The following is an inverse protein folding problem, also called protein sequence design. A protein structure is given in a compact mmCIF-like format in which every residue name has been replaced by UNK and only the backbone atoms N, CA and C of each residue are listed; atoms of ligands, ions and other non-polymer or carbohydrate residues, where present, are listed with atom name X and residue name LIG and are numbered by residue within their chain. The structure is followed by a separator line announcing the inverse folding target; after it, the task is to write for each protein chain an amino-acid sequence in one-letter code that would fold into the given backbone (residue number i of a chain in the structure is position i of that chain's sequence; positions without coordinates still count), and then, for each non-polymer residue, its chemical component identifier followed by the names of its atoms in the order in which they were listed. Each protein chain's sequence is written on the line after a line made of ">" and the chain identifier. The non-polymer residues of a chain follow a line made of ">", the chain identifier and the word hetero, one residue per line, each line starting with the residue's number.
data_IF_552149851053
#
_entry.id   IF_552149851053
#
_cell.length_a   1.000
_cell.length_b   1.000
_cell.length_c   1.000
_cell.angle_alpha   90.00
_cell.angle_beta   90.00
_cell.angle_gamma   90.00
#
_symmetry.space_group_name_H-M   'P 1'
#
loop_
_entity.id
_entity.type
_entity.pdbx_description
1 polymer ?
#
# COMPACT_ATOMS: atom_id res chain seq x y z
N UNK A 1 -6.90 -40.91 26.91
CA UNK A 1 -7.90 -39.62 25.84
C UNK A 1 -6.62 -38.43 26.14
N UNK A 2 -6.05 -38.14 24.69
CA UNK A 2 -4.85 -37.19 24.47
C UNK A 2 -5.89 -36.23 24.32
N UNK A 3 -5.44 -34.95 25.30
CA UNK A 3 -5.89 -33.90 25.26
C UNK A 3 -5.54 -32.90 24.31
N UNK A 4 -6.25 -31.94 23.63
CA UNK A 4 -5.42 -31.79 22.02
C UNK A 4 -4.55 -30.91 22.55
N UNK A 5 -3.39 -30.91 22.14
CA UNK A 5 -2.18 -30.13 21.56
C UNK A 5 -2.74 -28.56 21.35
N UNK A 6 -2.57 -27.63 22.46
CA UNK A 6 -2.47 -26.43 22.49
C UNK A 6 -1.84 -25.75 21.17
N UNK A 7 -2.67 -25.17 20.46
CA UNK A 7 -1.47 -24.40 19.48
C UNK A 7 -1.15 -23.18 20.26
N UNK A 8 0.13 -22.62 20.13
CA UNK A 8 0.93 -22.15 20.79
C UNK A 8 0.46 -20.88 19.69
N UNK A 9 -0.17 -20.04 20.12
CA UNK A 9 -0.41 -18.90 19.74
C UNK A 9 0.85 -18.06 19.34
N UNK A 10 0.91 -17.57 18.00
CA UNK A 10 2.53 -17.03 17.46
C UNK A 10 3.06 -15.68 17.83
N UNK A 11 3.61 -16.13 18.89
CA UNK A 11 4.32 -14.74 19.51
C UNK A 11 4.24 -13.61 18.32
N UNK A 12 3.21 -12.73 18.84
CA UNK A 12 3.24 -11.22 17.53
C UNK A 12 3.83 -10.42 18.32
N UNK A 13 5.46 -9.98 17.85
CA UNK A 13 6.07 -8.80 17.93
C UNK A 13 5.66 -7.74 17.20
N UNK A 14 5.13 -6.85 17.78
CA UNK A 14 4.22 -6.02 17.03
C UNK A 14 4.76 -4.59 17.51
N UNK A 15 5.01 -3.73 16.82
CA UNK A 15 5.25 -1.95 16.96
C UNK A 15 4.56 -1.33 16.64
N UNK A 16 4.04 -0.45 17.21
CA UNK A 16 2.72 0.55 16.56
C UNK A 16 4.17 1.78 16.02
N UNK A 17 4.15 2.50 14.90
CA UNK A 17 4.90 3.54 14.00
C UNK A 17 3.79 4.13 13.82
N UNK A 18 4.38 5.43 12.62
CA UNK A 18 3.82 6.79 12.48
C UNK A 18 2.38 7.51 12.85
N UNK A 19 2.89 7.53 14.45
CA UNK A 19 2.01 8.20 15.48
C UNK A 19 0.67 7.82 15.49
N UNK A 20 0.68 6.32 15.55
CA UNK A 20 -0.39 5.35 16.18
C UNK A 20 -1.62 4.72 14.85
N UNK A 21 -0.83 5.35 13.53
CA UNK A 21 -1.56 4.71 12.48
C UNK A 21 -0.78 3.80 12.13
N UNK A 22 0.03 3.48 12.25
CA UNK A 22 0.55 1.94 11.57
C UNK A 22 1.17 0.91 12.46
N UNK A 23 1.38 -0.18 12.33
CA UNK A 23 2.10 -1.09 12.61
C UNK A 23 2.73 -2.13 11.59
N UNK A 24 4.42 -2.27 12.33
CA UNK A 24 5.26 -3.82 11.93
C UNK A 24 4.85 -4.59 13.29
N UNK A 25 4.59 -5.92 12.23
CA UNK A 25 4.17 -6.89 12.92
C UNK A 25 5.04 -7.74 12.50
N UNK A 26 5.91 -9.09 13.74
CA UNK A 26 6.47 -10.14 12.81
C UNK A 26 6.06 -11.45 13.62
N UNK A 27 5.40 -12.10 13.13
CA UNK A 27 5.10 -13.93 13.35
C UNK A 27 5.86 -14.57 12.85
N UNK A 28 5.27 -15.88 13.31
CA UNK A 28 5.88 -17.62 12.63
C UNK A 28 4.95 -18.08 12.75
N UNK A 29 4.94 -18.62 11.31
CA UNK A 29 3.64 -19.93 11.47
C UNK A 29 4.46 -21.18 11.61
N UNK A 30 4.26 -22.08 12.99
CA UNK A 30 4.67 -23.45 12.85
C UNK A 30 4.33 -24.33 11.55
N UNK A 31 2.69 -23.70 11.58
CA UNK A 31 2.39 -24.56 9.93
C UNK A 31 1.86 -23.37 8.77
N UNK A 32 2.34 -23.68 7.98
CA UNK A 32 2.19 -22.69 6.77
C UNK A 32 0.58 -22.40 6.19
N UNK A 33 -0.36 -23.71 6.49
CA UNK A 33 -1.49 -24.17 6.42
C UNK A 33 -2.44 -23.22 7.41
N UNK A 34 -1.89 -23.12 8.42
CA UNK A 34 -2.28 -21.98 9.28
C UNK A 34 -1.92 -20.34 9.31
N UNK A 35 -1.51 -20.30 8.16
CA UNK A 35 -1.17 -18.66 7.59
C UNK A 35 -2.18 -17.70 7.49
N UNK A 36 -3.17 -17.40 8.81
CA UNK A 36 -4.40 -16.46 8.57
C UNK A 36 -4.54 -15.43 8.57
N UNK A 37 -4.77 -14.32 8.41
CA UNK A 37 -4.66 -13.36 9.01
C UNK A 37 -6.29 -12.90 9.08
N UNK A 38 -6.58 -12.60 9.99
CA UNK A 38 -8.49 -12.33 10.55
C UNK A 38 -7.75 -10.48 10.67
N UNK A 39 -8.31 -10.10 9.59
CA UNK A 39 -8.27 -8.83 9.31
C UNK A 39 -9.84 -8.10 10.46
N UNK A 40 -10.13 -8.62 11.25
CA UNK A 40 -11.24 -8.34 12.15
C UNK A 40 -11.99 -7.18 12.09
N UNK A 41 -12.20 -6.72 10.64
CA UNK A 41 -13.05 -5.72 10.33
C UNK A 41 -14.64 -6.28 10.39
N UNK A 42 -15.41 -5.05 11.00
CA UNK A 42 -16.86 -5.17 10.78
C UNK A 42 -17.50 -4.94 9.32
N UNK A 43 -19.16 -5.51 9.91
CA UNK A 43 -19.45 -5.99 8.26
C UNK A 43 -19.44 -4.93 6.87
N UNK A 44 -18.86 -3.92 7.37
CA UNK A 44 -19.15 -2.70 6.04
C UNK A 44 -17.58 -2.11 5.62
N UNK A 45 -16.72 -3.22 6.05
CA UNK A 45 -15.64 -2.96 4.86
C UNK A 45 -15.07 -4.04 4.00
N UNK A 46 -14.93 -3.50 3.05
CA UNK A 46 -14.35 -4.10 1.61
C UNK A 46 -13.33 -4.61 1.67
N UNK A 47 -13.15 -5.63 1.45
CA UNK A 47 -11.43 -6.22 1.53
C UNK A 47 -11.20 -6.56 0.06
N UNK A 48 -9.82 -6.01 0.12
CA UNK A 48 -9.46 -6.16 -1.76
C UNK A 48 -8.02 -7.14 -2.00
N UNK A 49 -7.81 -8.04 -2.35
CA UNK A 49 -5.76 -8.23 -2.43
C UNK A 49 -5.90 -7.56 -3.97
N UNK A 50 -4.66 -6.52 -4.01
CA UNK A 50 -4.15 -5.59 -4.81
C UNK A 50 -2.83 -6.20 -5.23
N UNK A 51 -2.69 -6.13 -6.39
CA UNK A 51 -0.99 -6.33 -7.39
C UNK A 51 -0.49 -5.47 -7.67
N UNK A 52 0.80 -4.91 -7.28
CA UNK A 52 1.40 -4.31 -7.95
C UNK A 52 1.82 -4.69 -9.22
N UNK A 53 2.73 -3.80 -10.15
CA UNK A 53 3.39 -4.36 -11.36
C UNK A 53 4.43 -5.29 -11.01
N UNK A 54 4.97 -5.23 -10.24
CA UNK A 54 6.36 -6.24 -10.00
C UNK A 54 5.73 -7.61 -9.04
N UNK A 55 4.32 -7.49 -8.97
CA UNK A 55 3.44 -8.91 -8.85
C UNK A 55 3.55 -9.47 -7.19
N UNK A 56 3.61 -8.33 -6.58
CA UNK A 56 3.98 -8.48 -5.11
C UNK A 56 2.18 -8.02 -4.59
N UNK A 57 1.86 -8.88 -3.95
CA UNK A 57 -0.02 -8.67 -3.21
C UNK A 57 0.44 -7.59 -1.84
N UNK A 58 -0.90 -7.36 -1.64
CA UNK A 58 -1.14 -6.75 -0.25
C UNK A 58 -2.50 -6.60 -0.55
N UNK A 59 -3.19 -6.03 0.68
CA UNK A 59 -4.48 -6.17 0.98
C UNK A 59 -5.00 -4.81 1.23
N UNK A 60 -5.87 -4.55 0.68
CA UNK A 60 -6.53 -2.93 0.58
C UNK A 60 -7.58 -2.96 1.42
N UNK A 61 -8.10 -2.57 2.77
CA UNK A 61 -9.33 -2.21 3.19
C UNK A 61 -9.99 -1.27 2.89
N UNK A 62 -11.35 -0.96 2.59
CA UNK A 62 -12.23 -0.09 1.97
C UNK A 62 -13.75 0.01 2.75
N UNK A 63 -14.52 1.19 2.84
CA UNK A 63 -15.41 0.92 3.29
C UNK A 63 -16.13 1.08 2.41
N UNK A 64 -17.57 0.93 2.54
CA UNK A 64 -18.86 0.76 1.34
C UNK A 64 -19.07 2.49 0.32
N UNK A 65 -18.40 3.59 0.74
CA UNK A 65 -17.95 4.74 0.33
C UNK A 65 -16.16 4.48 -0.69
N UNK A 66 -15.79 3.98 -0.78
CA UNK A 66 -14.53 3.52 -1.23
C UNK A 66 -13.55 4.45 -0.65
N UNK A 67 -13.60 4.63 0.56
CA UNK A 67 -12.71 5.49 1.49
C UNK A 67 -11.68 4.33 2.14
N UNK A 68 -10.43 4.37 2.21
CA UNK A 68 -9.52 3.99 2.91
C UNK A 68 -9.57 3.59 4.53
N UNK A 69 -10.04 2.46 4.62
CA UNK A 69 -9.96 2.34 6.11
C UNK A 69 -8.50 1.74 6.79
N UNK A 70 -8.06 0.86 6.09
CA UNK A 70 -6.27 0.50 6.45
C UNK A 70 -5.89 -0.71 5.28
N UNK A 71 -4.80 -1.24 5.49
CA UNK A 71 -4.20 -2.25 4.48
C UNK A 71 -3.20 -3.03 5.12
N UNK A 72 -2.82 -4.17 4.70
CA UNK A 72 -1.52 -4.98 5.18
C UNK A 72 -0.44 -5.27 3.94
N UNK A 73 0.44 -5.07 3.81
CA UNK A 73 1.34 -5.80 2.86
C UNK A 73 2.71 -5.95 3.92
N UNK A 74 3.10 -7.76 2.96
CA UNK A 74 3.85 -7.92 3.43
C UNK A 74 5.39 -8.02 2.87
N UNK A 75 5.98 -7.89 4.25
CA UNK A 75 7.73 -7.12 2.97
C UNK A 75 9.03 -8.10 3.58
N UNK A 76 8.28 -9.07 4.10
CA UNK A 76 9.19 -10.62 3.61
C UNK A 76 8.93 -11.76 4.01
N UNK A 77 9.07 -12.90 3.70
CA UNK A 77 8.45 -13.99 4.39
C UNK A 77 10.01 -14.96 4.00
N UNK A 78 10.26 -15.62 4.95
CA UNK A 78 11.53 -16.79 4.84
C UNK A 78 11.29 -18.13 5.90
N UNK A 79 12.24 -18.97 5.47
CA UNK A 79 11.48 -20.47 6.27
C UNK A 79 12.53 -20.19 6.99
N UNK A 80 12.48 -21.01 8.00
CA UNK A 80 13.60 -21.07 9.25
C UNK A 80 15.03 -21.21 8.56
N UNK A 81 15.93 -22.23 7.74
CA UNK A 81 17.01 -21.67 7.13
C UNK A 81 17.74 -20.43 6.13
N UNK A 82 16.26 -19.51 6.19
CA UNK A 82 16.77 -18.10 5.50
C UNK A 82 15.93 -17.99 4.38
N UNK A 83 15.63 -19.13 3.65
CA UNK A 83 15.45 -19.27 2.50
C UNK A 83 14.12 -18.36 2.30
N UNK A 84 14.20 -17.29 1.25
CA UNK A 84 12.85 -16.43 0.81
C UNK A 84 11.63 -17.31 0.09
N UNK A 85 10.43 -17.20 0.30
CA UNK A 85 9.46 -17.40 -0.09
C UNK A 85 8.62 -16.36 -0.33
N UNK A 86 7.49 -16.88 -0.95
CA UNK A 86 6.70 -15.01 -1.96
C UNK A 86 5.25 -16.09 -1.36
N UNK A 87 4.51 -14.57 -0.38
CA UNK A 87 3.20 -14.84 -0.08
C UNK A 87 2.29 -15.05 -1.51
N UNK A 88 1.25 -15.77 -1.52
CA UNK A 88 -0.12 -15.63 -2.51
C UNK A 88 -1.25 -15.21 -1.45
N UNK A 89 -2.03 -14.26 -1.36
CA UNK A 89 -3.39 -14.29 -0.69
C UNK A 89 -4.89 -14.39 -1.07
N UNK A 90 -5.45 -14.92 -0.68
CA UNK A 90 -6.58 -15.06 -1.29
C UNK A 90 -7.56 -14.44 0.00
N UNK A 91 -8.88 -14.50 -0.46
CA UNK A 91 -9.64 -13.80 0.87
C UNK A 91 -11.18 -15.29 0.74
N UNK A 92 -11.08 -15.64 2.01
CA UNK A 92 -12.56 -16.29 2.61
C UNK A 92 -13.39 -15.14 3.20
N UNK A 93 -14.20 -14.65 3.12
CA UNK A 93 -15.07 -13.99 3.76
C UNK A 93 -14.22 -12.85 4.24
N UNK A 94 -13.82 -12.69 5.68
CA UNK A 94 -12.97 -11.44 6.59
C UNK A 94 -11.53 -12.11 6.81
N UNK A 95 -11.26 -13.12 6.57
CA UNK A 95 -10.23 -13.73 6.19
C UNK A 95 -9.53 -13.30 5.08
N UNK A 96 -7.84 -12.99 5.32
CA UNK A 96 -7.11 -13.36 4.48
C UNK A 96 -5.90 -14.31 4.82
N UNK A 97 -6.11 -15.10 3.96
CA UNK A 97 -5.26 -16.52 3.20
C UNK A 97 -4.24 -16.18 2.89
N UNK A 98 -3.18 -16.26 3.83
CA UNK A 98 -1.61 -16.63 2.90
C UNK A 98 -1.27 -17.71 2.58
N UNK A 99 -0.79 -18.08 1.58
CA UNK A 99 -0.18 -19.58 0.80
C UNK A 99 1.05 -19.28 0.15
N UNK A 100 1.97 -19.45 1.17
CA UNK A 100 3.98 -19.65 0.46
C UNK A 100 3.98 -20.43 -0.55
N UNK A 101 5.17 -19.79 -1.37
CA UNK A 101 6.00 -20.41 -2.23
C UNK A 101 7.10 -20.38 -2.22
N UNK A 102 7.65 -21.45 -2.72
CA UNK A 102 9.26 -20.93 -2.85
C UNK A 102 9.41 -21.73 -4.46
N UNK A 103 10.46 -21.72 -4.69
CA UNK A 103 10.69 -22.25 -6.23
C UNK A 103 10.71 -23.55 -6.94
N UNK A 104 10.53 -24.53 -5.67
CA UNK A 104 9.61 -25.98 -5.86
C UNK A 104 8.74 -26.26 -5.32
N UNK A 105 7.86 -25.36 -5.04
CA UNK A 105 6.45 -25.64 -4.45
C UNK A 105 6.45 -26.59 -2.87
N UNK A 106 7.70 -26.15 -2.73
CA UNK A 106 7.22 -26.93 -1.19
C UNK A 106 8.22 -26.16 -0.36
N UNK A 107 7.29 -25.38 0.74
CA UNK A 107 7.92 -24.86 2.14
C UNK A 107 8.07 -25.55 3.26
N UNK A 108 9.43 -24.84 3.62
CA UNK A 108 9.64 -26.32 4.72
C UNK A 108 9.27 -25.45 5.88
N UNK A 109 8.79 -25.79 6.66
CA UNK A 109 8.33 -25.21 8.38
C UNK A 109 9.34 -24.89 9.16
N UNK A 110 9.31 -24.09 10.16
CA UNK A 110 8.31 -22.52 10.35
C UNK A 110 8.71 -21.57 9.53
N UNK A 111 7.55 -20.95 9.16
CA UNK A 111 8.08 -19.37 8.04
C UNK A 111 7.70 -18.14 9.19
N UNK A 112 8.65 -17.13 9.24
CA UNK A 112 8.57 -16.46 9.53
C UNK A 112 7.77 -15.41 8.65
N UNK A 113 6.95 -14.27 8.94
CA UNK A 113 6.60 -13.43 7.98
C UNK A 113 6.47 -11.95 9.10
N UNK A 114 6.92 -10.77 7.84
CA UNK A 114 7.24 -10.17 8.28
C UNK A 114 6.14 -9.01 7.63
N UNK A 115 5.08 -8.12 8.17
CA UNK A 115 4.36 -7.49 7.69
C UNK A 115 3.91 -6.10 8.36
N UNK A 116 3.67 -5.17 6.86
CA UNK A 116 3.36 -3.75 7.46
C UNK A 116 2.02 -3.57 7.39
N UNK A 117 1.01 -3.05 8.52
CA UNK A 117 0.00 -2.23 8.47
C UNK A 117 -0.69 -0.68 8.70
N UNK A 118 -0.90 -0.21 7.71
CA UNK A 118 -1.49 1.54 8.18
C UNK A 118 -3.13 1.50 7.77
N UNK A 119 -3.76 2.66 8.59
CA UNK A 119 -4.99 3.00 8.22
C UNK A 119 -5.07 4.28 7.29
N UNK A 120 -3.38 4.39 6.84
CA UNK A 120 -3.28 5.98 6.14
C UNK A 120 -2.54 5.37 5.07
N UNK A 121 -2.24 6.04 3.96
CA UNK A 121 -1.34 6.17 2.98
C UNK A 121 -0.51 7.50 2.40
N UNK A 122 -1.24 8.31 3.26
CA UNK A 122 -0.67 9.65 3.29
C UNK A 122 -0.79 10.75 4.72
N UNK A 123 0.13 10.92 4.98
CA UNK A 123 1.11 11.53 6.26
C UNK A 123 0.23 12.64 5.87
N UNK A 124 -0.18 13.77 5.23
CA UNK A 124 0.13 15.04 5.46
C UNK A 124 -0.30 15.33 3.57
N UNK A 125 -0.86 16.31 3.43
CA UNK A 125 -0.68 17.02 2.14
C UNK A 125 -0.53 18.84 1.98
N UNK A 126 0.45 19.41 1.62
CA UNK A 126 0.08 20.71 1.73
C UNK A 126 0.94 21.04 -0.03
N UNK A 127 0.98 22.41 0.07
CA UNK A 127 0.96 23.42 -1.21
C UNK A 127 2.43 24.17 -0.74
N UNK A 128 3.23 24.37 -1.72
CA UNK A 128 4.17 25.07 -1.96
C UNK A 128 4.03 26.36 -2.67
N UNK A 129 4.11 27.35 -2.39
CA UNK A 129 3.84 28.37 -3.13
C UNK A 129 5.20 28.72 -3.90
N UNK A 130 5.52 29.22 -5.14
CA UNK A 130 6.60 29.63 -6.14
C UNK A 130 5.76 30.82 -6.70
N UNK A 131 7.22 31.48 -7.27
CA UNK A 131 7.20 32.85 -7.67
C UNK A 131 6.05 33.04 -8.37
N UNK A 132 5.37 34.24 -8.90
CA UNK A 132 4.12 34.13 -9.94
C UNK A 132 3.20 33.02 -9.18
N UNK A 133 2.15 32.68 -10.28
CA UNK A 133 1.16 31.84 -9.90
C UNK A 133 1.26 30.44 -9.80
N UNK A 134 2.68 30.27 -10.23
CA UNK A 134 3.11 28.36 -9.48
C UNK A 134 3.05 28.17 -7.81
N UNK A 135 2.74 26.55 -7.88
CA UNK A 135 2.98 26.08 -6.87
C UNK A 135 2.96 24.53 -6.69
N UNK A 136 3.21 24.22 -5.97
CA UNK A 136 3.81 22.19 -5.74
C UNK A 136 2.81 21.93 -5.08
N UNK A 137 1.54 21.37 -5.47
CA UNK A 137 1.19 20.24 -4.44
C UNK A 137 1.87 18.83 -4.16
N UNK A 138 2.19 18.65 -2.87
CA UNK A 138 3.06 17.97 -2.01
C UNK A 138 1.89 16.99 -1.48
N UNK A 139 2.14 15.52 -1.36
CA UNK A 139 1.53 14.62 -0.84
C UNK A 139 2.88 13.67 -0.28
N UNK A 140 2.90 13.39 1.25
CA UNK A 140 3.67 12.66 2.00
C UNK A 140 2.93 11.06 2.26
N UNK A 141 3.61 10.12 1.32
CA UNK A 141 2.64 8.53 1.28
C UNK A 141 3.95 7.68 2.46
N UNK A 142 3.11 7.46 3.71
CA UNK A 142 3.41 5.94 4.16
C UNK A 142 4.21 5.15 3.48
N UNK A 143 4.78 4.22 4.26
CA UNK A 143 4.85 2.85 3.98
C UNK A 143 4.14 2.06 2.81
N UNK A 144 3.34 1.61 3.44
CA UNK A 144 1.65 1.48 2.82
C UNK A 144 1.46 1.76 1.40
N UNK A 145 1.17 2.95 1.13
CA UNK A 145 0.65 4.14 0.41
C UNK A 145 1.88 3.96 -0.85
N UNK A 146 3.18 3.81 -0.72
CA UNK A 146 3.83 3.39 -1.75
C UNK A 146 4.32 1.51 -2.39
N UNK A 147 3.73 1.06 -1.32
CA UNK A 147 3.43 -0.77 -1.82
C UNK A 147 2.46 -0.96 -2.59
N UNK A 148 1.19 -0.63 -2.02
CA UNK A 148 0.01 -0.45 -3.02
C UNK A 148 -0.39 0.34 -4.38
N UNK A 149 0.60 0.02 -4.88
CA UNK A 149 0.73 1.39 -6.29
C UNK A 149 0.08 0.43 -7.01
N UNK A 150 -1.27 0.47 -7.60
CA UNK A 150 -1.94 -0.30 -9.00
C UNK A 150 -2.76 0.80 -9.49
N UNK A 151 -3.15 0.58 -10.95
CA UNK A 151 -4.10 1.46 -11.43
C UNK A 151 -5.80 0.84 -10.78
N UNK A 152 -5.74 0.03 -10.07
CA UNK A 152 -7.40 -0.48 -9.49
C UNK A 152 -7.12 0.57 -8.10
N UNK A 153 -5.80 0.68 -7.67
CA UNK A 153 -6.30 1.57 -6.29
C UNK A 153 -6.04 2.99 -6.27
N UNK A 154 -6.00 3.43 -7.97
CA UNK A 154 -5.90 5.15 -8.26
C UNK A 154 -6.99 5.72 -7.75
N UNK A 155 -8.12 5.48 -7.52
CA UNK A 155 -9.58 6.19 -7.54
C UNK A 155 -9.08 6.31 -5.19
N UNK A 156 -8.83 5.68 -4.80
CA UNK A 156 -8.84 5.54 -3.58
C UNK A 156 -7.12 6.28 -3.09
N UNK A 157 -6.48 6.10 -3.74
CA UNK A 157 -5.50 7.22 -3.54
C UNK A 157 -5.54 8.13 -3.63
N UNK A 158 -6.54 8.85 -4.67
CA UNK A 158 -6.43 10.29 -4.98
C UNK A 158 -7.89 10.90 -3.78
N UNK A 159 -8.63 10.23 -3.57
CA UNK A 159 -9.58 10.48 -2.40
C UNK A 159 -8.86 10.63 -1.22
N UNK A 160 -7.90 9.43 -0.68
CA UNK A 160 -7.28 9.78 0.96
C UNK A 160 -6.18 10.93 0.91
N UNK A 161 -5.64 11.22 -1.29
CA UNK A 161 -4.64 12.11 -1.13
C UNK A 161 -5.21 13.68 -0.96
N UNK A 162 -6.59 13.53 -1.51
CA UNK A 162 -7.02 14.99 -1.18
C UNK A 162 -7.81 15.25 0.36
N UNK A 163 -8.27 13.96 1.32
CA UNK A 163 -8.91 14.46 2.26
C UNK A 163 -7.19 15.06 2.90
N UNK A 164 -5.75 14.59 3.40
CA UNK A 164 -5.10 14.87 3.72
C UNK A 164 -4.46 16.50 2.93
N UNK A 165 -4.92 16.90 2.10
CA UNK A 165 -4.70 18.00 1.82
C UNK A 165 -5.47 18.92 2.04
N UNK A 166 -6.46 18.41 2.57
CA UNK A 166 -7.77 19.20 2.64
C UNK A 166 -8.68 20.47 1.73
N UNK A 167 -9.81 20.30 1.73
CA UNK A 167 -10.92 20.71 1.12
C UNK A 167 -10.44 21.98 0.36
N UNK A 168 -10.04 23.26 1.24
CA UNK A 168 -9.25 24.72 0.93
C UNK A 168 -8.40 24.07 -0.45
N UNK A 169 -7.54 23.61 -0.01
CA UNK A 169 -6.00 22.90 -1.23
C UNK A 169 -6.51 22.51 -2.34
N UNK A 170 -7.48 21.43 -1.72
CA UNK A 170 -8.31 20.34 -3.31
C UNK A 170 -8.88 21.19 -3.71
N UNK A 171 -10.03 22.04 -3.59
CA UNK A 171 -10.76 23.07 -4.26
C UNK A 171 -9.63 24.08 -5.09
N UNK A 172 -8.41 24.56 -4.71
CA UNK A 172 -7.63 25.66 -5.70
C UNK A 172 -6.60 25.45 -6.06
N UNK A 173 -6.23 23.99 -5.89
CA UNK A 173 -4.96 23.59 -6.64
C UNK A 173 -4.65 22.05 -7.04
N UNK A 174 -5.53 21.47 -6.53
CA UNK A 174 -6.16 20.17 -7.21
C UNK A 174 -6.55 20.23 -8.46
N UNK A 175 -6.01 19.98 -9.66
CA UNK A 175 -6.88 20.09 -11.51
C UNK A 175 -6.17 19.12 -11.98
N UNK A 176 -6.56 18.85 -12.88
CA UNK A 176 -6.80 17.87 -14.18
C UNK A 176 -4.90 17.50 -13.95
N UNK A 177 -4.20 18.24 -14.40
CA UNK A 177 -2.58 18.08 -14.22
C UNK A 177 -1.88 17.63 -13.32
N UNK A 178 -2.72 18.20 -12.19
CA UNK A 178 -1.97 17.82 -10.68
C UNK A 178 -2.10 16.44 -10.77
N UNK A 179 -3.80 15.50 -10.64
CA UNK A 179 -4.26 14.54 -10.48
C UNK A 179 -3.03 13.88 -11.58
N UNK A 180 -3.00 14.07 -12.95
CA UNK A 180 -2.45 13.41 -13.57
C UNK A 180 -0.70 13.28 -13.10
N UNK A 181 -0.29 14.16 -12.42
CA UNK A 181 1.31 14.04 -11.94
C UNK A 181 0.66 12.72 -10.99
N UNK A 182 -0.09 12.84 -9.75
CA UNK A 182 -0.27 12.32 -8.93
C UNK A 182 -0.54 10.68 -9.16
N UNK A 183 -1.06 10.20 -10.12
CA UNK A 183 -1.18 9.22 -10.72
C UNK A 183 -0.20 8.35 -11.48
N UNK A 184 0.62 9.41 -11.92
CA UNK A 184 2.32 8.61 -12.53
C UNK A 184 3.00 8.62 -11.32
N UNK A 185 2.66 9.46 -10.32
CA UNK A 185 3.62 8.95 -8.46
C UNK A 185 2.93 7.66 -7.91
N UNK A 186 1.82 7.87 -7.93
CA UNK A 186 1.08 6.23 -8.14
C UNK A 186 1.43 5.39 -8.98
N UNK A 187 1.46 5.19 -9.94
CA UNK A 187 1.29 3.81 -10.54
C UNK A 187 2.67 4.21 -11.53
N UNK A 188 3.30 5.37 -11.72
CA UNK A 188 4.59 5.31 -12.63
C UNK A 188 5.60 5.14 -11.48
N UNK A 189 5.59 4.42 -10.33
CA UNK A 189 6.50 5.13 -8.79
C UNK A 189 7.84 3.80 -9.47
N UNK A 190 7.99 3.97 -10.51
CA UNK A 190 9.73 3.26 -10.83
C UNK A 190 10.59 3.84 -10.19
N UNK A 191 11.02 4.69 -8.91
CA UNK A 191 11.85 5.90 -8.57
C UNK A 191 11.58 6.04 -7.38
N UNK A 192 12.28 5.51 -6.18
CA UNK A 192 11.69 5.99 -5.05
C UNK A 192 12.24 7.53 -4.79
N UNK A 193 11.59 8.15 -4.49
CA UNK A 193 12.39 9.51 -4.03
C UNK A 193 11.23 10.14 -3.00
N UNK A 194 11.29 10.25 -1.80
CA UNK A 194 10.34 10.87 -0.79
C UNK A 194 9.26 11.51 -1.40
N UNK A 195 8.48 12.77 -1.04
CA UNK A 195 7.30 13.33 -1.44
C UNK A 195 7.04 13.29 -2.84
N UNK A 196 5.81 12.81 -3.19
CA UNK A 196 5.11 13.14 -4.14
C UNK A 196 4.83 15.02 -4.47
N UNK A 197 5.71 15.23 -5.37
CA UNK A 197 5.76 16.52 -6.02
C UNK A 197 4.62 16.85 -7.29
N UNK A 198 3.78 17.62 -7.13
CA UNK A 198 2.77 17.86 -8.40
C UNK A 198 3.17 19.30 -8.86
N UNK A 199 3.88 19.64 -10.06
CA UNK A 199 3.96 20.92 -10.45
C UNK A 199 3.00 21.49 -10.94
N UNK A 200 2.40 22.51 -11.02
CA UNK A 200 1.65 23.44 -11.14
C UNK A 200 1.70 24.01 -12.91
N UNK A 201 3.37 24.03 -13.68
CA UNK A 201 3.49 24.06 -15.19
C UNK A 201 4.18 23.14 -15.57
N UNK A 202 3.86 22.04 -15.04
CA UNK A 202 4.14 20.80 -15.84
C UNK A 202 2.93 20.61 -16.87
N UNK A 203 3.50 19.90 -18.28
CA UNK A 203 2.45 19.84 -19.18
C UNK A 203 1.23 18.83 -18.41
N UNK A 204 -0.45 18.79 -18.80
CA UNK A 204 -1.10 17.73 -19.15
C UNK A 204 -0.70 16.66 -20.26
N UNK A 205 -0.68 14.82 -20.07
CA UNK A 205 -0.45 14.03 -21.02
C UNK A 205 -1.81 13.77 -21.32
N UNK A 206 -2.18 12.68 -22.51
CA UNK A 206 -3.26 11.89 -22.83
C UNK A 206 -3.05 10.56 -21.53
N UNK A 207 -4.29 10.14 -21.00
CA UNK A 207 -4.10 9.04 -20.02
C UNK A 207 -3.51 7.82 -20.26
N UNK A 208 -3.26 7.69 -21.39
CA UNK A 208 -2.10 6.05 -21.58
C UNK A 208 -0.77 6.30 -21.70
N UNK A 209 -0.54 7.91 -21.19
CA UNK A 209 1.08 7.85 -21.35
C UNK A 209 1.47 8.41 -19.99
N UNK A 210 0.55 8.68 -18.88
CA UNK A 210 1.11 9.08 -17.52
C UNK A 210 2.09 8.24 -17.15
N UNK A 211 1.34 7.61 -16.68
CA UNK A 211 3.06 6.32 -16.09
C UNK A 211 3.62 5.36 -16.81
N UNK A 212 4.46 6.36 -17.88
CA UNK A 212 5.13 6.15 -18.51
C UNK A 212 6.92 6.78 -18.15
N UNK A 213 7.49 5.69 -17.72
CA UNK A 213 8.79 5.96 -16.71
C UNK A 213 9.43 7.36 -17.59
N UNK A 214 10.37 6.75 -18.55
CA UNK A 214 10.64 8.15 -19.31
C UNK A 214 10.03 9.56 -19.32
N UNK A 215 8.99 9.68 -19.65
CA UNK A 215 8.63 11.29 -19.14
C UNK A 215 8.40 12.03 -17.71
N UNK A 216 9.02 10.75 -16.70
CA UNK A 216 9.38 11.08 -14.98
C UNK A 216 7.88 11.63 -14.81
N UNK A 217 6.54 11.74 -14.78
CA UNK A 217 5.48 12.35 -14.56
C UNK A 217 5.24 13.88 -15.59
N UNK A 218 4.79 13.72 -16.42
CA UNK A 218 4.79 14.96 -16.98
C UNK A 218 6.02 15.54 -17.15
N UNK A 219 7.43 15.47 -17.24
CA UNK A 219 8.53 16.90 -16.96
C UNK A 219 8.63 16.98 -18.55
N UNK A 220 8.39 18.36 -18.38
CA UNK A 220 8.69 19.52 -19.65
C UNK A 220 10.14 18.96 -20.22
N UNK A 221 10.47 18.72 -21.48
CA UNK A 221 11.71 18.07 -22.32
C UNK A 221 11.82 20.02 -22.13
N UNK A 222 13.37 19.55 -21.27
CA UNK A 222 14.44 20.86 -21.57
C UNK A 222 15.15 20.34 -22.89
#
# INVERSE_FOLDING_TARGET
>A
MKLPDVIADPELDASVTEEGTSAEFTTTFANPDEAVFETGTDDDVDIEVVKNDEGEQSVVLTNSKGDLVGGIAIEEAHTADGNQVSPELSIEGSRVIQTFKDKQNNVDEPITVKAYASTVWYKRGWVTKKSGKKYIVNVDPTKLGRKQIAWNTHKTHVKHAKKVLGAANTKKYWNYNIEQQFVCHVVGAWFPSGVYNMESWQPSLAWGKIANPVDRCNRSKK
#
